data_IF_312384224041
#
_entry.id   IF_312384224041
#
_cell.length_a   1.000
_cell.length_b   1.000
_cell.length_c   1.000
_cell.angle_alpha   90.00
_cell.angle_beta   90.00
_cell.angle_gamma   90.00
#
_symmetry.space_group_name_H-M   'P 1'
#
loop_
_entity.id
_entity.type
_entity.pdbx_description
1 polymer ?
#
# COMPACT_ATOMS: atom_id res chain seq x y z
N UNK A 1 -18.38 -12.15 -3.47
CA UNK A 1 -17.95 -11.44 -2.26
C UNK A 1 -16.25 -10.60 -2.79
N UNK A 2 -16.75 -9.17 -2.98
CA UNK A 2 -17.07 -8.09 -1.91
C UNK A 2 -17.24 -7.10 -3.66
N UNK A 3 -18.21 -6.36 -3.92
CA UNK A 3 -18.29 -5.22 -4.76
C UNK A 3 -17.76 -3.76 -4.04
N UNK A 4 -17.79 -3.55 -2.97
CA UNK A 4 -18.20 -2.27 -2.30
C UNK A 4 -16.44 -1.87 -2.32
N UNK A 5 -15.23 -2.20 -2.80
CA UNK A 5 -14.45 -1.78 -2.17
C UNK A 5 -13.70 -0.86 -2.33
N UNK A 6 -14.14 0.32 -3.25
CA UNK A 6 -14.29 1.87 -3.62
C UNK A 6 -15.76 2.31 -3.66
N UNK A 7 -15.87 2.97 -3.10
CA UNK A 7 -17.15 4.07 -2.86
C UNK A 7 -16.43 5.48 -3.72
N UNK A 8 -16.90 5.22 -4.90
CA UNK A 8 -16.81 6.59 -6.11
C UNK A 8 -17.91 6.98 -5.78
N UNK A 9 -17.95 8.42 -4.73
CA UNK A 9 -18.50 9.31 -4.29
C UNK A 9 -19.54 9.56 -5.66
N UNK A 10 -21.22 10.22 -5.31
CA UNK A 10 -21.46 11.01 -7.07
C UNK A 10 -20.75 12.16 -7.66
N UNK A 11 -19.70 12.97 -6.74
CA UNK A 11 -18.88 13.92 -7.29
C UNK A 11 -17.39 13.66 -7.17
N UNK A 12 -17.05 12.26 -7.23
CA UNK A 12 -15.56 11.91 -7.24
C UNK A 12 -14.97 12.65 -8.83
N UNK A 13 -13.72 13.47 -8.35
CA UNK A 13 -13.09 14.11 -9.40
C UNK A 13 -11.78 13.70 -9.53
N UNK A 14 -11.18 12.88 -10.60
CA UNK A 14 -9.50 12.83 -11.18
C UNK A 14 -9.02 13.54 -10.56
N UNK A 15 -7.70 13.51 -9.79
CA UNK A 15 -7.06 14.04 -8.87
C UNK A 15 -5.68 13.66 -9.53
N UNK A 16 -5.05 14.86 -10.20
CA UNK A 16 -3.67 14.24 -11.18
C UNK A 16 -2.20 15.36 -11.04
N UNK A 17 -2.61 15.81 -9.63
CA UNK A 17 -1.71 16.97 -8.83
C UNK A 17 -0.78 16.46 -7.61
N UNK A 18 -0.01 16.63 -7.78
CA UNK A 18 1.05 16.40 -6.38
C UNK A 18 1.55 14.93 -6.50
N UNK A 19 1.09 14.24 -5.39
CA UNK A 19 1.74 12.44 -5.91
C UNK A 19 1.58 12.05 -6.56
N UNK A 20 0.12 12.16 -6.77
CA UNK A 20 -0.80 11.32 -8.23
C UNK A 20 -0.53 11.87 -9.90
N UNK A 21 0.20 12.90 -9.54
CA UNK A 21 0.83 13.11 -11.24
C UNK A 21 2.50 12.38 -11.22
N UNK A 22 2.85 11.71 -10.36
CA UNK A 22 3.93 10.97 -10.13
C UNK A 22 3.61 9.32 -10.40
N UNK A 23 2.97 8.88 -9.27
CA UNK A 23 2.65 7.09 -9.34
C UNK A 23 0.83 7.52 -8.87
N UNK A 24 0.40 6.94 -9.64
CA UNK A 24 -1.12 6.67 -9.21
C UNK A 24 -1.54 6.23 -8.13
N UNK A 25 -0.85 5.19 -7.66
CA UNK A 25 -1.53 4.54 -5.97
C UNK A 25 -0.11 5.33 -5.06
N UNK A 26 0.06 6.46 -4.71
CA UNK A 26 1.20 7.28 -3.81
C UNK A 26 0.74 6.97 -2.57
N UNK A 27 -0.52 6.36 -2.02
CA UNK A 27 -1.08 5.90 -0.47
C UNK A 27 -0.45 4.66 -0.55
N UNK A 28 -0.63 3.77 -1.86
CA UNK A 28 -0.06 2.13 -1.29
C UNK A 28 1.38 2.17 -1.18
N UNK A 29 2.10 2.71 -1.79
CA UNK A 29 3.30 2.99 -2.13
C UNK A 29 3.66 3.78 -0.49
N UNK A 30 2.90 4.80 0.14
CA UNK A 30 3.72 5.24 1.69
C UNK A 30 2.79 3.55 2.71
N UNK A 31 1.90 2.73 2.26
CA UNK A 31 1.95 2.06 3.05
C UNK A 31 2.91 0.78 3.09
N UNK A 32 3.69 0.99 2.19
CA UNK A 32 4.75 -0.32 2.06
C UNK A 32 5.66 0.35 2.79
N UNK A 33 6.26 1.24 2.17
CA UNK A 33 7.01 2.29 3.14
C UNK A 33 7.00 2.46 4.50
N UNK A 34 6.44 2.72 4.99
CA UNK A 34 5.59 2.22 6.66
C UNK A 34 5.83 1.02 6.63
N UNK A 35 5.46 -0.29 6.66
CA UNK A 35 5.70 -1.24 7.11
C UNK A 35 7.33 -1.95 6.92
N UNK A 36 7.73 -1.29 5.73
CA UNK A 36 9.38 -1.17 5.97
C UNK A 36 10.04 -0.61 7.19
N UNK A 37 9.69 0.39 7.33
CA UNK A 37 10.54 1.32 8.60
C UNK A 37 9.62 0.65 9.85
N UNK A 38 8.67 0.29 10.13
CA UNK A 38 8.56 -0.76 11.18
C UNK A 38 8.89 -1.63 11.53
N UNK A 39 9.13 -2.62 10.52
CA UNK A 39 10.12 -3.48 10.30
C UNK A 39 11.11 -3.22 11.23
N UNK A 40 12.29 -2.34 10.27
CA UNK A 40 13.23 -2.08 10.24
C UNK A 40 13.68 -1.62 11.67
N UNK A 41 12.85 -0.83 12.34
CA UNK A 41 12.87 -0.19 13.81
C UNK A 41 12.27 -0.91 14.77
N UNK A 42 11.71 -1.82 14.35
CA UNK A 42 11.12 -3.30 15.22
C UNK A 42 11.80 -4.07 15.58
N UNK A 43 12.98 -4.68 14.96
CA UNK A 43 13.19 -5.69 14.30
C UNK A 43 15.39 -5.24 15.02
N UNK A 44 16.08 -5.72 16.26
CA UNK A 44 17.42 -5.71 16.18
C UNK A 44 17.79 -5.71 17.25
N UNK A 45 19.26 -6.25 17.56
CA UNK A 45 19.78 -5.85 18.86
C UNK A 45 19.90 -4.07 18.83
N UNK A 46 19.07 -3.86 20.31
CA UNK A 46 19.15 -2.22 21.50
C UNK A 46 17.83 -1.80 20.48
N UNK A 47 16.73 -2.50 19.99
CA UNK A 47 15.38 -1.98 20.09
C UNK A 47 14.73 -2.56 21.38
N UNK A 48 13.25 -1.88 21.76
CA UNK A 48 12.80 -1.67 23.18
C UNK A 48 12.73 -3.26 23.62
N UNK A 49 12.03 -4.41 22.42
CA UNK A 49 11.89 -5.87 23.06
C UNK A 49 13.73 -6.63 22.73
N UNK A 50 14.22 -5.61 22.40
CA UNK A 50 15.78 -6.80 22.86
C UNK A 50 15.99 -5.90 24.11
N UNK A 51 16.02 -5.03 24.30
CA UNK A 51 16.76 -3.96 26.03
C UNK A 51 15.95 -5.05 27.22
N UNK A 52 14.38 -4.90 26.99
CA UNK A 52 13.81 -5.24 28.21
C UNK A 52 13.88 -6.61 28.32
N UNK A 53 14.71 -7.94 27.72
CA UNK A 53 14.51 -9.17 28.09
C UNK A 53 13.53 -9.94 27.01
N UNK A 54 12.75 -9.30 26.74
CA UNK A 54 11.45 -10.42 25.86
C UNK A 54 11.53 -11.17 24.99
N UNK A 55 12.96 -10.65 24.23
CA UNK A 55 13.13 -11.31 22.74
C UNK A 55 13.10 -12.68 22.51
N UNK A 56 13.53 -13.36 23.85
CA UNK A 56 13.34 -14.89 23.87
C UNK A 56 11.86 -15.46 24.23
N UNK A 57 11.18 -14.57 24.56
CA UNK A 57 10.04 -15.44 24.68
C UNK A 57 9.09 -15.64 23.56
N UNK A 58 8.49 -16.81 23.55
CA UNK A 58 7.41 -17.23 22.95
C UNK A 58 6.48 -16.33 22.28
N UNK A 59 6.07 -15.12 23.20
CA UNK A 59 4.95 -13.88 23.18
C UNK A 59 5.39 -13.17 21.73
N UNK A 60 6.69 -13.12 22.00
CA UNK A 60 7.71 -12.37 21.38
C UNK A 60 7.33 -12.63 19.53
N UNK A 61 8.16 -13.97 19.71
CA UNK A 61 7.86 -15.25 18.40
C UNK A 61 6.61 -14.71 17.95
N UNK A 62 5.02 -15.30 18.00
CA UNK A 62 4.63 -15.15 17.91
C UNK A 62 3.76 -13.64 17.63
N UNK A 63 4.03 -12.87 18.15
CA UNK A 63 4.07 -10.99 17.67
C UNK A 63 4.48 -11.03 15.90
N UNK A 64 5.93 -11.38 15.73
CA UNK A 64 7.04 -11.58 14.79
C UNK A 64 5.87 -12.47 14.07
N UNK A 65 6.06 -13.42 14.29
CA UNK A 65 4.99 -14.30 12.93
C UNK A 65 3.48 -13.49 12.52
N UNK A 66 2.70 -13.08 13.70
CA UNK A 66 1.71 -12.09 12.77
C UNK A 66 2.06 -11.49 12.12
N UNK A 67 3.56 -10.08 12.60
CA UNK A 67 3.39 -8.90 12.29
C UNK A 67 3.32 -9.40 10.52
N UNK A 68 4.81 -10.60 10.30
CA UNK A 68 5.39 -11.11 9.42
C UNK A 68 3.78 -11.55 7.96
N UNK A 69 3.05 -12.03 8.94
CA UNK A 69 1.71 -12.69 8.07
C UNK A 69 0.99 -11.20 7.72
N UNK A 70 0.98 -9.46 8.62
CA UNK A 70 0.24 -8.45 8.01
C UNK A 70 1.38 -8.06 7.18
N UNK A 71 2.41 -7.94 7.04
CA UNK A 71 3.02 -7.50 6.07
C UNK A 71 3.06 -8.60 4.63
N UNK A 72 2.88 -9.72 4.85
CA UNK A 72 2.84 -10.68 3.19
C UNK A 72 1.60 -9.91 3.08
N UNK A 73 0.13 -10.26 3.90
CA UNK A 73 -1.19 -10.12 3.47
C UNK A 73 -0.92 -8.78 3.14
N UNK A 74 -0.72 -7.58 3.18
CA UNK A 74 -0.84 -6.24 2.97
C UNK A 74 -0.31 -6.36 1.60
N UNK A 75 1.15 -6.84 1.51
CA UNK A 75 1.77 -6.32 -0.31
C UNK A 75 0.47 -7.38 -1.09
N UNK A 76 -0.34 -8.33 -0.79
CA UNK A 76 -1.40 -9.22 -1.48
C UNK A 76 -2.26 -8.55 -1.67
N UNK A 77 -2.74 -7.56 -0.71
CA UNK A 77 -3.67 -7.21 -0.81
C UNK A 77 -3.57 -5.49 -1.79
N UNK A 78 -2.54 -5.41 -1.61
CA UNK A 78 -2.39 -3.70 -2.61
C UNK A 78 -2.23 -4.23 -3.84
N UNK A 79 -1.55 -5.71 -3.89
CA UNK A 79 -1.05 -5.88 -5.79
C UNK A 79 -2.37 -6.40 -6.10
N UNK A 80 -3.21 -6.97 -5.15
CA UNK A 80 -4.89 -7.29 -5.93
C UNK A 80 -5.92 -5.69 -6.21
N UNK A 81 -5.44 -5.49 -5.32
CA UNK A 81 -6.58 -3.81 -5.24
C UNK A 81 -6.31 -2.84 -6.30
N UNK A 82 -5.13 -2.85 -6.49
CA UNK A 82 -4.85 -1.77 -7.80
C UNK A 82 -5.48 -2.00 -8.83
N UNK A 83 -5.18 -3.28 -9.11
CA UNK A 83 -6.01 -3.22 -11.15
C UNK A 83 -7.19 -3.24 -10.75
N UNK A 84 -7.90 -3.70 -9.54
CA UNK A 84 -9.22 -3.48 -9.48
C UNK A 84 -10.12 -1.86 -9.50
N UNK A 85 -9.08 -1.75 -8.97
CA UNK A 85 -9.35 0.34 -8.66
C UNK A 85 -9.41 1.43 -9.68
N UNK A 86 -7.94 0.46 -10.70
CA UNK A 86 -8.03 1.31 -12.09
C UNK A 86 -8.76 1.02 -13.12
N UNK A 87 -9.01 -0.23 -12.87
CA UNK A 87 -10.37 -0.74 -13.60
C UNK A 87 -11.46 -0.04 -13.69
N UNK A 88 -12.25 0.15 -11.97
CA UNK A 88 -13.22 1.58 -11.76
C UNK A 88 -13.09 2.49 -11.75
N UNK A 89 -11.61 3.09 -11.48
CA UNK A 89 -11.80 4.20 -12.05
C UNK A 89 -11.76 4.53 -13.57
N UNK A 90 -11.17 3.92 -14.24
CA UNK A 90 -11.35 3.38 -16.21
C UNK A 90 -12.92 3.65 -16.18
N UNK A 91 -13.64 2.58 -15.26
CA UNK A 91 -15.02 2.52 -16.21
C UNK A 91 -15.64 3.91 -15.64
N UNK A 92 -15.44 4.65 -14.80
CA UNK A 92 -16.37 5.72 -14.36
C UNK A 92 -15.73 7.08 -15.17
N UNK A 93 -14.88 7.05 -15.08
CA UNK A 93 -13.61 8.55 -15.72
C UNK A 93 -13.05 8.22 -17.56
N UNK A 94 -13.29 6.89 -17.82
CA UNK A 94 -13.21 6.74 -19.68
C UNK A 94 -12.10 7.39 -20.07
N UNK A 95 -11.81 8.11 -20.38
CA UNK A 95 -11.19 8.58 -21.37
C UNK A 95 -9.91 9.50 -20.54
N UNK A 96 -10.60 10.61 -19.57
CA UNK A 96 -9.88 11.33 -18.22
C UNK A 96 -8.61 10.40 -18.10
N UNK A 97 -9.44 9.19 -17.35
CA UNK A 97 -8.54 8.45 -17.08
C UNK A 97 -7.26 7.62 -17.89
N UNK A 98 -7.75 7.49 -19.30
CA UNK A 98 -6.93 6.75 -19.84
C UNK A 98 -6.01 8.38 -20.67
N UNK A 99 -6.25 9.73 -20.63
CA UNK A 99 -5.22 9.98 -20.35
C UNK A 99 -4.12 10.69 -19.06
N UNK A 100 -4.62 10.50 -18.15
CA UNK A 100 -4.04 10.32 -17.01
C UNK A 100 -3.10 9.64 -16.65
N UNK A 101 -3.61 8.06 -17.17
CA UNK A 101 -3.22 7.02 -17.00
C UNK A 101 -1.72 6.66 -18.41
N UNK A 102 -1.66 7.56 -19.37
CA UNK A 102 -0.54 7.95 -20.01
C UNK A 102 0.29 8.71 -19.43
N UNK A 103 -0.12 9.99 -18.70
CA UNK A 103 0.93 10.85 -18.37
C UNK A 103 1.40 9.99 -17.06
N UNK A 104 0.47 9.28 -16.31
CA UNK A 104 1.75 9.02 -15.04
C UNK A 104 1.39 7.47 -15.06
N UNK A 105 2.46 6.52 -15.84
CA UNK A 105 2.62 5.14 -16.45
C UNK A 105 2.80 4.28 -14.77
N UNK A 106 3.55 5.01 -13.82
CA UNK A 106 3.85 4.46 -12.96
C UNK A 106 2.85 3.90 -11.83
N UNK A 107 2.84 2.76 -11.07
CA UNK A 107 1.36 2.16 -10.12
C UNK A 107 1.91 2.76 -9.22
N UNK A 108 3.20 2.04 -8.38
CA UNK A 108 3.51 2.55 -7.29
C UNK A 108 4.92 2.83 -6.91
N UNK A 109 6.03 2.39 -8.25
CA UNK A 109 7.24 2.45 -7.64
C UNK A 109 7.59 3.71 -8.84
N UNK A 110 7.92 4.72 -8.60
CA UNK A 110 8.48 5.87 -9.73
C UNK A 110 9.85 4.94 -10.86
N UNK A 111 9.30 5.49 -12.06
CA UNK A 111 10.33 4.54 -13.02
C UNK A 111 10.01 2.83 -13.18
N UNK A 112 9.33 2.03 -12.48
CA UNK A 112 8.65 0.97 -12.65
C UNK A 112 7.51 0.85 -13.25
N UNK A 113 7.29 0.38 -14.25
CA UNK A 113 5.59 0.42 -15.32
C UNK A 113 5.00 -0.77 -14.62
#
# INVERSE_FOLDING_TARGET
>A
LFPHLGQIRPNHVLVDSGPYGIIRHPGYTASVIRLADATLLGVGPRTYVWTCGIAESNFVTLALASWLFCVVYTQYSLRSRGPVEDDMLRKRFGKEWQEYAKRVPYKYIPEVV
#
